data_IF_838025142931
#
_entry.id   IF_838025142931
#
_cell.length_a   1.000
_cell.length_b   1.000
_cell.length_c   1.000
_cell.angle_alpha   90.00
_cell.angle_beta   90.00
_cell.angle_gamma   90.00
#
_symmetry.space_group_name_H-M   'P 1'
#
loop_
_entity.id
_entity.type
_entity.pdbx_description
1 polymer ?
#
# COMPACT_ATOMS: atom_id res chain seq x y z
N UNK A 1 13.35 -7.19 -4.55
CA UNK A 1 12.10 -7.35 -5.51
C UNK A 1 12.03 -5.37 -5.99
N UNK A 2 12.25 -4.41 -5.11
CA UNK A 2 12.09 -2.98 -5.54
C UNK A 2 13.15 -2.64 -4.90
N UNK A 3 13.79 -1.28 -5.62
CA UNK A 3 14.68 -0.49 -5.20
C UNK A 3 14.07 1.25 -5.98
N UNK A 4 14.28 2.00 -4.81
CA UNK A 4 14.05 3.09 -5.92
C UNK A 4 14.36 4.43 -4.51
N UNK A 5 16.06 4.66 -4.63
CA UNK A 5 17.04 5.49 -3.73
C UNK A 5 16.20 7.11 -3.46
N UNK A 6 15.07 7.59 -4.42
CA UNK A 6 13.99 9.03 -4.49
C UNK A 6 13.18 8.52 -3.62
N UNK A 7 12.48 7.26 -3.35
CA UNK A 7 11.55 7.42 -2.77
C UNK A 7 10.48 7.63 -3.22
N UNK A 8 9.51 7.64 -1.96
CA UNK A 8 9.05 7.43 -0.85
C UNK A 8 9.77 5.98 -0.04
N UNK A 9 9.25 5.49 -0.87
CA UNK A 9 9.20 4.02 -0.62
C UNK A 9 10.74 3.68 -1.32
N UNK A 10 11.92 3.05 -0.41
CA UNK A 10 13.30 3.30 -1.06
C UNK A 10 13.80 1.46 -1.38
N UNK A 11 12.61 1.22 -0.60
CA UNK A 11 13.34 -0.23 -0.68
C UNK A 11 12.22 -1.65 -0.15
N UNK A 12 12.00 -2.69 -0.57
CA UNK A 12 10.85 -3.53 -0.69
C UNK A 12 11.06 -4.84 -0.96
N UNK A 13 11.33 -5.75 0.06
CA UNK A 13 11.25 -7.35 -0.12
C UNK A 13 10.04 -7.93 0.80
N UNK A 14 10.31 -9.06 1.04
CA UNK A 14 9.06 -9.81 1.42
C UNK A 14 9.33 -9.48 2.88
N UNK A 15 7.83 -8.57 3.34
CA UNK A 15 7.85 -8.02 4.78
C UNK A 15 8.45 -7.34 5.04
N UNK A 16 9.05 -6.49 4.11
CA UNK A 16 9.92 -5.73 5.01
C UNK A 16 9.68 -4.48 3.83
N UNK A 17 9.46 -3.11 4.46
CA UNK A 17 9.69 -1.92 3.18
C UNK A 17 10.80 -0.96 4.27
N UNK A 18 11.28 -0.29 3.43
CA UNK A 18 12.37 1.33 3.87
C UNK A 18 11.79 2.52 3.16
N UNK A 19 10.67 3.09 4.25
CA UNK A 19 10.11 4.56 3.75
C UNK A 19 10.84 5.41 4.54
N UNK A 20 11.10 6.50 3.56
CA UNK A 20 11.73 8.24 4.25
C UNK A 20 12.63 7.86 4.98
N UNK A 21 13.77 6.18 4.93
CA UNK A 21 15.00 5.77 5.31
C UNK A 21 14.34 5.10 6.99
N UNK A 22 13.22 4.72 6.95
CA UNK A 22 12.57 4.22 8.65
C UNK A 22 12.33 2.46 7.78
N UNK A 23 12.65 1.40 8.60
CA UNK A 23 12.43 0.11 8.28
C UNK A 23 11.25 -0.22 9.32
N UNK A 24 10.70 -0.75 8.17
CA UNK A 24 8.93 -1.68 8.83
C UNK A 24 9.20 -2.76 8.33
N UNK A 25 9.09 -3.65 9.19
CA UNK A 25 8.78 -5.13 9.07
C UNK A 25 8.22 -5.49 10.62
N UNK A 26 7.75 -6.92 10.32
CA UNK A 26 6.92 -7.30 11.71
C UNK A 26 7.77 -9.07 11.56
N UNK A 27 8.58 -9.47 11.52
CA UNK A 27 9.57 -10.82 11.42
C UNK A 27 9.88 -10.87 12.93
N UNK A 28 9.89 -12.06 13.11
CA UNK A 28 9.87 -12.27 14.98
C UNK A 28 10.60 -11.78 15.38
N UNK A 29 12.14 -12.09 14.67
CA UNK A 29 13.51 -11.85 15.29
C UNK A 29 13.75 -10.03 15.60
N UNK A 30 12.64 -9.30 14.94
CA UNK A 30 12.76 -7.59 14.73
C UNK A 30 11.90 -7.38 13.84
N UNK A 31 11.91 -6.49 15.37
CA UNK A 31 10.19 -5.81 14.54
C UNK A 31 10.34 -3.92 15.03
N UNK A 32 10.62 -3.45 13.63
CA UNK A 32 10.71 -2.53 13.73
C UNK A 32 9.75 -1.54 13.07
N UNK A 33 9.20 -0.51 12.87
CA UNK A 33 8.27 0.41 12.52
C UNK A 33 6.87 -0.20 12.64
N UNK A 34 5.60 -0.10 11.64
CA UNK A 34 4.80 -0.61 11.54
C UNK A 34 4.43 -2.14 11.41
N UNK A 35 5.33 -2.53 10.88
CA UNK A 35 5.18 -4.06 10.48
C UNK A 35 5.40 -4.20 8.79
N UNK A 36 4.54 -5.09 8.34
CA UNK A 36 4.42 -6.18 7.12
C UNK A 36 2.85 -5.25 6.35
N UNK A 37 1.96 -5.41 7.00
CA UNK A 37 1.14 -4.45 6.09
C UNK A 37 0.79 -3.24 6.54
N UNK A 38 1.16 -2.08 5.29
CA UNK A 38 0.81 -1.18 5.93
C UNK A 38 0.18 0.19 4.96
N UNK A 39 -0.37 0.99 5.65
CA UNK A 39 -1.23 2.53 5.06
C UNK A 39 -0.08 3.27 5.14
N UNK A 40 0.26 3.90 3.75
CA UNK A 40 0.90 5.47 3.37
C UNK A 40 0.24 5.97 2.87
N UNK A 41 0.24 6.98 3.47
CA UNK A 41 -0.72 8.60 3.09
C UNK A 41 0.52 9.79 2.59
N UNK A 42 0.99 10.12 1.69
CA UNK A 42 1.90 10.91 1.18
C UNK A 42 3.27 10.28 1.49
N UNK A 43 3.94 10.45 3.07
CA UNK A 43 5.32 10.27 3.53
C UNK A 43 4.82 9.90 5.04
N UNK A 44 3.31 9.50 5.11
CA UNK A 44 3.44 8.94 6.61
C UNK A 44 2.60 7.60 7.02
N UNK A 45 3.55 6.79 7.49
CA UNK A 45 3.21 5.63 7.48
C UNK A 45 2.42 5.21 8.74
N UNK A 46 1.50 4.14 8.57
CA UNK A 46 0.79 3.07 9.58
C UNK A 46 0.71 1.97 9.64
N UNK A 47 -0.05 0.98 10.42
CA UNK A 47 -0.23 -0.02 10.16
C UNK A 47 -1.83 -0.44 9.70
N UNK A 48 -1.56 -1.08 8.46
CA UNK A 48 -2.88 -1.83 8.27
C UNK A 48 -3.76 -2.72 8.43
N UNK A 49 -4.01 -2.65 9.62
CA UNK A 49 -5.06 -3.62 10.49
C UNK A 49 -6.05 -4.50 10.33
N UNK A 50 -6.36 -3.80 9.21
CA UNK A 50 -7.93 -4.07 8.96
C UNK A 50 -7.95 -4.72 7.92
N UNK A 51 -6.75 -5.64 6.81
CA UNK A 51 -6.69 -6.10 6.39
C UNK A 51 -6.81 -7.79 6.79
N UNK A 52 -7.87 -8.87 6.30
CA UNK A 52 -7.55 -10.40 7.06
C UNK A 52 -8.27 -11.09 5.96
N UNK A 53 -7.81 -12.08 5.58
CA UNK A 53 -7.73 -13.22 4.72
C UNK A 53 -7.20 -13.02 3.49
N UNK A 54 -7.87 -13.46 2.64
CA UNK A 54 -7.08 -13.04 1.42
C UNK A 54 -7.68 -12.57 0.23
N UNK A 55 -9.20 -12.16 0.81
CA UNK A 55 -10.29 -11.40 0.16
C UNK A 55 -10.30 -10.01 0.37
N UNK A 56 -10.29 -8.85 -0.44
CA UNK A 56 -10.19 -8.00 0.34
C UNK A 56 -11.85 -7.55 0.35
N UNK A 57 -12.66 -6.68 1.28
CA UNK A 57 -13.48 -6.01 1.19
C UNK A 57 -13.60 -5.07 1.32
N UNK A 58 -14.75 -4.20 1.01
CA UNK A 58 -14.77 -2.65 1.00
C UNK A 58 -14.49 -1.78 2.78
N UNK A 59 -14.99 -2.32 3.82
CA UNK A 59 -14.48 -2.26 5.08
C UNK A 59 -13.21 -3.01 5.77
N UNK A 60 -11.86 -3.36 4.55
CA UNK A 60 -10.45 -3.07 5.15
C UNK A 60 -10.32 -2.04 4.19
N UNK A 61 -10.81 -1.07 3.83
CA UNK A 61 -10.77 -0.39 2.95
C UNK A 61 -10.25 0.97 4.01
N UNK A 62 -9.29 1.19 4.15
CA UNK A 62 -9.37 2.19 5.92
C UNK A 62 -8.44 3.57 6.00
N UNK A 63 -8.63 4.63 6.51
CA UNK A 63 -7.86 5.54 6.86
C UNK A 63 -7.71 6.21 5.76
N UNK A 64 -7.98 5.95 4.05
CA UNK A 64 -7.55 6.24 3.25
C UNK A 64 -8.66 7.09 2.23
N UNK A 65 -9.73 6.96 3.05
CA UNK A 65 -11.14 7.45 2.52
C UNK A 65 -11.55 8.71 3.02
N UNK A 66 -12.23 9.63 2.27
CA UNK A 66 -12.23 11.06 2.60
C UNK A 66 -10.62 12.19 2.94
N UNK A 67 -9.81 11.35 2.21
CA UNK A 67 -8.72 12.13 1.93
C UNK A 67 -8.45 13.05 0.57
N UNK A 68 -9.63 13.08 -0.11
CA UNK A 68 -9.15 13.59 -1.26
C UNK A 68 -8.33 13.32 -2.53
N UNK A 69 -8.26 11.82 -2.80
CA UNK A 69 -6.95 11.07 -3.44
C UNK A 69 -7.39 11.64 -4.85
N UNK A 70 -6.18 11.58 -5.35
CA UNK A 70 -5.98 11.48 -6.96
C UNK A 70 -5.91 10.11 -7.16
N UNK A 71 -5.03 9.17 -6.02
CA UNK A 71 -5.22 7.78 -6.37
C UNK A 71 -5.21 6.88 -5.17
N UNK A 72 -5.20 5.67 -5.41
CA UNK A 72 -5.21 4.45 -3.94
C UNK A 72 -4.37 3.15 -5.15
N UNK A 73 -3.39 3.00 -4.15
CA UNK A 73 -2.82 2.19 -5.47
C UNK A 73 -2.96 1.07 -3.89
N UNK A 74 -3.16 -0.32 -4.47
CA UNK A 74 -3.60 -1.26 -3.28
C UNK A 74 -2.56 -2.26 -3.73
N UNK A 75 -1.26 -2.69 -3.24
CA UNK A 75 -0.89 -3.90 -3.16
C UNK A 75 -1.00 -5.55 -2.58
N UNK A 76 -0.95 -6.26 -3.44
CA UNK A 76 -2.11 -7.37 -3.43
C UNK A 76 -1.06 -8.59 -3.21
N UNK A 77 -0.19 -8.37 -1.98
CA UNK A 77 0.61 -9.47 -1.89
C UNK A 77 2.10 -9.54 -3.20
N UNK A 78 3.20 -10.12 -2.32
CA UNK A 78 4.42 -10.44 -4.04
C UNK A 78 4.09 -11.09 -4.95
N UNK A 79 3.31 -12.25 -4.66
CA UNK A 79 2.43 -13.21 -5.59
C UNK A 79 0.73 -13.13 -5.94
N UNK A 80 0.39 -11.80 -5.22
CA UNK A 80 -1.22 -11.39 -6.14
C UNK A 80 -1.79 -12.58 -5.41
N UNK A 81 -1.61 -12.61 -3.85
CA UNK A 81 -2.52 -13.60 -2.79
C UNK A 81 -3.98 -12.44 -2.45
N UNK A 82 -3.79 -11.42 -2.34
CA UNK A 82 -5.05 -10.99 -2.01
C UNK A 82 -6.49 -10.83 -3.14
N UNK A 83 -7.12 -11.36 -3.20
CA UNK A 83 -8.26 -10.91 -4.28
C UNK A 83 -8.88 -9.31 -3.96
N UNK A 84 -9.04 -8.72 -5.25
CA UNK A 84 -9.83 -7.48 -4.95
C UNK A 84 -10.84 -7.06 -6.36
N UNK A 85 -12.05 -7.67 -5.67
CA UNK A 85 -13.11 -7.60 -7.30
C UNK A 85 -13.35 -6.13 -7.34
N UNK A 86 -13.98 -6.44 -8.76
CA UNK A 86 -14.34 -5.27 -9.31
C UNK A 86 -15.05 -4.23 -8.80
N UNK A 87 -16.10 -4.97 -8.09
CA UNK A 87 -17.50 -3.78 -7.18
C UNK A 87 -16.92 -3.12 -5.17
N UNK A 88 -15.12 -4.07 -5.20
CA UNK A 88 -14.78 -3.14 -4.57
C UNK A 88 -13.79 -1.65 -4.78
N UNK A 89 -13.86 -2.16 -6.08
CA UNK A 89 -12.70 -1.16 -7.03
C UNK A 89 -13.65 -0.05 -7.18
N UNK A 90 -14.74 -0.27 -7.59
CA UNK A 90 -16.30 0.49 -7.74
C UNK A 90 -16.40 1.51 -6.51
N UNK A 91 -16.80 0.49 -5.45
CA UNK A 91 -17.13 1.68 -4.29
C UNK A 91 -16.02 2.17 -3.64
N UNK A 92 -14.66 2.48 -3.98
CA UNK A 92 -13.84 3.36 -3.96
C UNK A 92 -13.81 3.93 -4.74
N UNK A 93 -13.95 4.07 -5.80
CA UNK A 93 -14.26 5.30 -6.51
C UNK A 93 -15.64 6.19 -6.44
N UNK A 94 -16.60 5.68 -6.04
CA UNK A 94 -17.84 5.96 -5.04
C UNK A 94 -17.66 6.83 -4.26
N UNK A 95 -16.63 6.62 -3.45
CA UNK A 95 -16.41 7.54 -2.65
C UNK A 95 -15.50 8.86 -2.42
N UNK A 96 -14.68 8.78 -3.90
CA UNK A 96 -14.44 10.10 -4.20
C UNK A 96 -13.24 9.78 -5.17
N UNK A 97 -12.14 8.57 -4.49
CA UNK A 97 -10.84 8.19 -5.44
C UNK A 97 -10.86 8.46 -7.03
N UNK A 98 -10.34 9.00 -7.24
CA UNK A 98 -10.13 9.22 -9.00
C UNK A 98 -9.81 7.90 -9.74
N UNK A 99 -8.43 7.25 -8.95
CA UNK A 99 -8.03 6.28 -9.57
C UNK A 99 -7.78 5.01 -8.76
N UNK A 100 -7.69 3.80 -8.84
CA UNK A 100 -7.19 3.17 -8.49
C UNK A 100 -6.59 1.70 -9.03
N UNK A 101 -5.60 1.75 -8.20
CA UNK A 101 -4.75 0.40 -8.76
C UNK A 101 -4.53 -0.24 -7.94
N UNK A 102 -4.57 -1.67 -8.79
CA UNK A 102 -4.61 -3.17 -8.11
C UNK A 102 -3.39 -4.11 -8.29
N UNK A 103 -2.26 -4.22 -8.20
CA UNK A 103 -0.99 -4.25 -8.38
C UNK A 103 -0.48 -5.23 -7.55
N UNK A 104 0.82 -6.18 -8.15
CA UNK A 104 1.71 -6.87 -6.73
C UNK A 104 2.18 -6.15 -6.00
N UNK A 105 2.64 -6.17 -4.98
CA UNK A 105 3.34 -5.17 -4.07
C UNK A 105 4.57 -4.61 -4.47
N UNK A 106 5.54 -4.76 -4.74
CA UNK A 106 6.71 -4.11 -5.55
C UNK A 106 6.38 -3.42 -6.83
N UNK A 107 5.31 -3.61 -7.65
CA UNK A 107 5.01 -2.66 -8.85
C UNK A 107 4.12 -2.33 -7.94
N UNK A 108 3.11 -1.70 -7.16
CA UNK A 108 2.44 -1.02 -6.09
C UNK A 108 3.60 0.07 -5.68
N UNK A 109 4.23 -0.48 -4.96
CA UNK A 109 5.36 0.54 -4.89
C UNK A 109 5.94 1.60 -5.73
N UNK A 110 6.60 0.85 -6.97
CA UNK A 110 7.26 1.66 -7.74
C UNK A 110 5.55 2.46 -8.46
N UNK A 111 4.37 1.94 -8.97
CA UNK A 111 3.17 3.58 -8.85
C UNK A 111 3.21 4.10 -8.31
N UNK A 112 3.43 3.79 -7.01
CA UNK A 112 3.12 5.21 -5.66
C UNK A 112 4.97 6.00 -5.62
N UNK A 113 5.62 5.45 -5.95
CA UNK A 113 7.15 6.39 -6.16
C UNK A 113 6.87 7.53 -7.49
N UNK A 114 6.10 5.94 -7.99
CA UNK A 114 5.91 7.43 -9.50
C UNK A 114 4.94 8.43 -9.53
N UNK A 115 3.71 7.85 -9.22
CA UNK A 115 2.87 9.43 -8.82
C UNK A 115 2.72 10.47 -7.13
N UNK A 116 3.27 9.87 -6.78
CA UNK A 116 4.05 10.98 -5.74
C UNK A 116 4.66 11.97 -6.51
N UNK A 117 6.11 11.88 -6.93
CA UNK A 117 6.72 12.58 -7.38
C UNK A 117 5.98 13.35 -8.14
N UNK A 118 5.15 12.84 -8.84
CA UNK A 118 4.19 13.63 -9.58
C UNK A 118 3.82 14.68 -9.41
N UNK A 119 3.70 14.62 -7.53
CA UNK A 119 2.74 15.54 -7.01
C UNK A 119 1.33 15.03 -6.92
N UNK A 120 1.13 14.08 -6.91
CA UNK A 120 -0.25 13.60 -6.84
C UNK A 120 -0.74 13.00 -5.90
N UNK A 121 -2.13 13.61 -4.96
CA UNK A 121 -2.52 13.09 -3.27
C UNK A 121 -2.45 11.25 -3.73
N UNK A 122 -1.84 10.51 -3.79
CA UNK A 122 -1.45 9.50 -3.11
C UNK A 122 -1.63 8.53 -1.82
N UNK A 123 -2.44 7.17 -1.72
CA UNK A 123 -2.09 6.51 -0.92
C UNK A 123 -1.92 4.92 -0.90
N UNK A 124 -1.27 4.58 -0.45
CA UNK A 124 -1.09 3.01 -0.30
C UNK A 124 -1.63 2.17 0.80
N UNK A 125 -1.89 1.11 0.33
CA UNK A 125 -2.65 -0.07 1.32
C UNK A 125 -1.88 -1.64 0.48
N UNK A 126 -0.80 -1.52 1.45
CA UNK A 126 -0.15 -2.71 1.11
C UNK A 126 0.01 -3.97 1.33
N UNK A 127 0.04 -5.50 1.29
CA UNK A 127 0.15 -6.48 1.85
C UNK A 127 1.79 -7.10 1.44
N UNK A 128 2.83 -7.11 2.66
CA UNK A 128 4.09 -7.59 2.64
C UNK A 128 4.46 -8.84 2.31
N UNK A 129 3.78 -9.66 2.30
CA UNK A 129 3.96 -10.88 1.74
C UNK A 129 3.15 -11.77 0.52
N UNK A 130 2.84 -12.98 0.46
CA UNK A 130 1.77 -13.33 -0.50
C UNK A 130 1.35 -12.73 -1.43
#
# INVERSE_FOLDING_TARGET
MFDDPLGPIEHFTWGEYIICGEKHTSSSTEKIGVGKDIRLIGNQVSEWKERKGHQLSFDMITGVLNKDLDALVLGVGVNSALQCKEDVVKKIKKSGVKQVFVLPTPQACQKYNELYRKGKRVALLAHGTC
#
